data_IF_709977493802
#
_entry.id   IF_709977493802
#
_cell.length_a   1.000
_cell.length_b   1.000
_cell.length_c   1.000
_cell.angle_alpha   90.00
_cell.angle_beta   90.00
_cell.angle_gamma   90.00
#
_symmetry.space_group_name_H-M   'P 1'
#
loop_
_entity.id
_entity.type
_entity.pdbx_description
1 polymer ?
#
# COMPACT_ATOMS: atom_id res chain seq x y z
N UNK A 1 -2.76 14.45 11.14
CA UNK A 1 -1.60 14.45 11.61
C UNK A 1 -0.56 14.52 10.66
N UNK A 2 0.88 15.04 10.82
CA UNK A 2 1.76 14.87 10.44
C UNK A 2 3.10 14.32 10.31
N UNK A 3 3.16 12.55 10.31
CA UNK A 3 3.79 11.92 10.09
C UNK A 3 5.59 11.63 9.29
N UNK A 4 6.67 11.65 10.34
CA UNK A 4 8.00 11.36 8.98
C UNK A 4 8.13 10.10 9.71
N UNK A 5 8.45 9.26 8.94
CA UNK A 5 9.11 8.18 8.92
C UNK A 5 10.56 7.73 7.81
N UNK A 6 11.61 7.80 8.70
CA UNK A 6 13.06 7.99 7.77
C UNK A 6 13.43 6.19 8.13
N UNK A 7 14.03 5.82 6.79
CA UNK A 7 14.12 4.33 6.62
C UNK A 7 15.43 4.19 5.65
N UNK A 8 16.08 2.83 5.91
CA UNK A 8 17.38 2.59 4.66
C UNK A 8 16.40 2.32 3.60
N UNK A 9 17.44 2.88 2.26
CA UNK A 9 16.71 3.18 1.02
C UNK A 9 16.47 1.67 0.36
N UNK A 10 16.90 0.23 1.07
CA UNK A 10 16.87 -0.66 0.59
C UNK A 10 15.00 -1.18 0.93
N UNK A 11 14.57 -0.37 2.20
CA UNK A 11 13.12 -0.77 2.27
C UNK A 11 12.01 0.32 1.59
N UNK A 12 10.93 0.05 0.92
CA UNK A 12 9.76 0.76 0.83
C UNK A 12 8.87 0.45 2.38
N UNK A 13 8.17 1.47 2.63
CA UNK A 13 7.52 1.39 3.33
C UNK A 13 5.98 2.28 2.85
N UNK A 14 5.40 0.40 3.29
CA UNK A 14 3.58 0.71 3.13
C UNK A 14 2.72 1.22 3.79
N UNK A 15 1.74 1.72 4.26
CA UNK A 15 0.34 2.22 5.09
C UNK A 15 -0.95 2.08 4.82
N UNK A 16 -1.56 2.15 5.56
CA UNK A 16 -3.25 2.63 4.89
C UNK A 16 -3.61 4.33 4.48
N UNK A 17 -2.00 4.80 4.82
CA UNK A 17 -2.42 6.33 4.66
C UNK A 17 -1.59 6.46 3.10
N UNK A 18 -1.87 7.42 2.17
CA UNK A 18 -1.11 7.26 1.22
C UNK A 18 0.38 8.37 1.37
N UNK A 19 1.47 7.68 0.81
CA UNK A 19 2.42 8.75 1.15
C UNK A 19 2.34 10.53 0.16
N UNK A 20 2.31 11.45 0.75
CA UNK A 20 2.77 12.64 0.28
C UNK A 20 4.10 13.00 -0.70
N UNK A 21 5.15 12.58 0.12
CA UNK A 21 6.32 13.09 -0.32
C UNK A 21 7.61 11.97 0.14
N UNK A 22 8.32 11.46 -0.36
CA UNK A 22 9.65 10.91 -0.39
C UNK A 22 10.89 11.45 -0.82
N UNK A 23 12.00 11.73 0.01
CA UNK A 23 13.04 12.61 0.21
C UNK A 23 13.98 12.00 0.13
N UNK A 24 15.13 11.91 -0.65
CA UNK A 24 16.39 11.06 -0.21
C UNK A 24 16.64 11.85 1.17
N UNK A 25 17.22 11.70 2.75
CA UNK A 25 17.34 11.97 4.08
C UNK A 25 19.30 12.50 3.59
N UNK A 26 19.65 11.02 3.37
CA UNK A 26 20.84 10.93 3.08
C UNK A 26 21.43 9.80 2.57
N UNK A 27 23.00 9.30 1.99
CA UNK A 27 23.30 8.63 1.32
C UNK A 27 22.65 7.50 1.42
N UNK A 28 22.12 6.65 2.65
CA UNK A 28 21.73 4.86 2.75
C UNK A 28 20.36 5.39 3.05
N UNK A 29 19.37 6.49 3.59
CA UNK A 29 18.16 7.08 4.08
C UNK A 29 17.74 7.76 3.32
N UNK A 30 16.06 7.63 3.74
CA UNK A 30 15.11 7.78 2.99
C UNK A 30 14.17 7.99 3.84
N UNK A 31 13.07 9.51 3.52
CA UNK A 31 12.46 9.71 4.63
C UNK A 31 10.83 10.54 3.84
N UNK A 32 10.07 9.43 4.10
CA UNK A 32 8.76 9.68 4.14
C UNK A 32 7.74 10.50 4.73
N UNK A 33 6.89 11.04 3.83
CA UNK A 33 6.01 12.11 4.53
C UNK A 33 4.71 11.99 4.40
N UNK A 34 3.88 11.30 5.61
CA UNK A 34 2.45 11.50 5.87
C UNK A 34 1.85 12.45 6.18
N UNK A 35 0.47 13.10 5.41
CA UNK A 35 -0.38 14.18 5.85
C UNK A 35 -1.60 13.62 5.81
N UNK A 36 -2.10 13.23 7.03
CA UNK A 36 -3.77 12.53 6.76
C UNK A 36 -4.43 12.87 8.37
N UNK A 37 -6.02 13.32 8.27
CA UNK A 37 -6.99 13.36 9.48
C UNK A 37 -6.69 12.38 10.54
N UNK A 38 -6.72 10.84 9.77
CA UNK A 38 -7.12 9.66 10.22
C UNK A 38 -5.64 9.44 10.87
N UNK A 39 -4.99 9.25 11.81
CA UNK A 39 -4.17 7.70 12.92
C UNK A 39 -4.10 6.52 11.73
N UNK A 40 -2.61 6.48 10.92
CA UNK A 40 -2.42 5.32 10.84
C UNK A 40 -2.88 3.69 11.64
N UNK A 41 -3.16 3.02 10.99
CA UNK A 41 -2.99 1.64 11.66
C UNK A 41 -1.90 1.21 11.69
N UNK A 42 -1.09 1.05 11.18
CA UNK A 42 0.16 0.47 10.67
C UNK A 42 1.32 0.77 10.04
N UNK A 43 2.26 0.72 9.73
CA UNK A 43 3.23 0.98 9.08
C UNK A 43 4.22 -0.31 8.58
N UNK A 44 4.27 -1.21 7.20
CA UNK A 44 5.07 -1.92 7.00
C UNK A 44 6.02 -1.41 6.04
N UNK A 45 7.46 -2.45 6.53
CA UNK A 45 9.07 -2.12 5.71
C UNK A 45 8.97 -3.33 5.05
N UNK A 46 9.15 -3.18 3.68
CA UNK A 46 9.17 -4.53 2.88
C UNK A 46 10.89 -4.14 2.24
N UNK A 47 11.98 -5.11 2.28
CA UNK A 47 12.91 -4.95 2.04
C UNK A 47 12.24 -5.28 0.25
N UNK A 48 13.49 -4.27 -0.42
CA UNK A 48 13.83 -4.41 -1.73
C UNK A 48 14.40 -6.31 -2.73
N UNK A 49 14.83 -6.37 -1.30
CA UNK A 49 15.40 -8.27 -1.67
C UNK A 49 14.78 -9.17 -1.18
N UNK A 50 13.44 -8.78 -0.75
CA UNK A 50 12.12 -9.65 -0.41
C UNK A 50 11.47 -10.24 -1.72
N UNK A 51 12.04 -9.49 -2.73
CA UNK A 51 11.70 -9.93 -4.40
C UNK A 51 10.00 -9.69 -4.34
N UNK A 52 9.47 -8.75 -4.06
CA UNK A 52 7.76 -8.43 -4.10
C UNK A 52 7.82 -7.81 -5.50
N UNK A 53 7.00 -8.35 -6.24
CA UNK A 53 6.17 -7.58 -7.26
C UNK A 53 4.82 -7.19 -6.80
N UNK A 54 4.29 -5.79 -7.25
CA UNK A 54 3.14 -4.84 -7.15
C UNK A 54 2.21 -5.48 -8.31
N UNK A 55 1.34 -5.83 -8.39
CA UNK A 55 -0.06 -6.22 -9.14
C UNK A 55 -0.82 -4.93 -8.70
N UNK A 56 -1.31 -3.98 -10.01
CA UNK A 56 -2.20 -2.25 -9.08
C UNK A 56 -3.35 -3.21 -10.06
N UNK A 57 -4.19 -2.30 -8.88
CA UNK A 57 -6.02 -2.28 -9.36
C UNK A 57 -6.12 -1.61 -10.64
N UNK A 58 -7.31 -1.29 -11.34
CA UNK A 58 -7.34 -0.65 -12.48
C UNK A 58 -7.25 1.21 -12.03
N UNK A 59 -6.48 1.90 -12.78
CA UNK A 59 -5.90 2.98 -12.73
C UNK A 59 -7.24 4.19 -13.12
N UNK A 60 -8.28 3.69 -13.39
CA UNK A 60 -9.74 4.71 -13.17
C UNK A 60 -10.44 4.27 -11.79
N UNK A 61 -10.14 3.00 -11.17
CA UNK A 61 -10.97 2.99 -10.26
C UNK A 61 -11.22 3.81 -8.71
N UNK A 62 -12.00 4.57 -8.40
CA UNK A 62 -11.61 4.90 -7.03
C UNK A 62 -11.43 4.40 -5.80
N UNK A 63 -11.53 3.22 -6.18
CA UNK A 63 -11.45 1.93 -5.28
C UNK A 63 -9.81 1.49 -6.17
N UNK A 64 -8.70 1.55 -5.65
CA UNK A 64 -7.40 0.87 -6.19
C UNK A 64 -7.04 -0.22 -5.04
N UNK A 65 -7.22 -1.26 -5.45
CA UNK A 65 -6.65 -2.25 -4.97
C UNK A 65 -5.29 -3.34 -4.93
N UNK A 66 -4.67 -3.16 -4.72
CA UNK A 66 -2.98 -3.39 -4.66
C UNK A 66 -2.40 -4.69 -4.37
N UNK A 67 -1.93 -5.31 -4.49
CA UNK A 67 -1.51 -6.40 -4.20
C UNK A 67 0.24 -6.84 -4.11
N UNK A 68 1.07 -6.78 -2.91
CA UNK A 68 2.67 -7.07 -3.23
C UNK A 68 2.44 -8.56 -3.02
N UNK A 69 3.51 -9.29 -4.07
CA UNK A 69 3.77 -10.93 -3.80
C UNK A 69 4.88 -11.17 -4.51
N UNK A 70 5.06 -12.58 -4.08
CA UNK A 70 6.67 -13.07 -4.81
C UNK A 70 6.82 -13.74 -6.09
N UNK A 71 5.57 -14.64 -6.02
CA UNK A 71 5.15 -15.06 -7.22
C UNK A 71 3.61 -15.51 -7.15
N UNK A 72 2.74 -15.46 -8.56
CA UNK A 72 1.32 -16.61 -9.03
C UNK A 72 0.26 -15.73 -8.13
N UNK A 73 0.44 -14.47 -7.72
CA UNK A 73 -0.55 -13.46 -7.14
C UNK A 73 -2.14 -13.43 -7.63
N UNK A 74 -1.94 -13.20 -9.08
CA UNK A 74 -2.85 -12.52 -10.07
C UNK A 74 -4.78 -13.52 -9.80
N UNK A 75 -4.55 -14.62 -9.56
CA UNK A 75 -5.70 -14.84 -8.84
C UNK A 75 -6.44 -14.70 -7.82
N UNK A 76 -5.28 -14.30 -6.73
CA UNK A 76 -5.52 -13.73 -5.33
C UNK A 76 -5.94 -12.12 -5.93
N UNK A 77 -5.15 -11.75 -6.13
CA UNK A 77 -5.76 -10.03 -6.45
C UNK A 77 -6.79 -10.16 -7.38
N UNK A 78 -7.13 -10.67 -8.16
CA UNK A 78 -8.42 -10.61 -8.78
C UNK A 78 -9.93 -11.15 -7.98
N UNK A 79 -9.48 -12.01 -7.15
CA UNK A 79 -10.56 -12.43 -5.99
C UNK A 79 -10.53 -11.04 -5.10
N UNK A 80 -9.57 -10.97 -4.78
CA UNK A 80 -9.19 -9.43 -3.54
C UNK A 80 -10.28 -8.54 -4.00
N UNK A 81 -9.64 -7.89 -5.22
CA UNK A 81 -10.42 -7.19 -6.35
C UNK A 81 -12.00 -6.67 -6.15
N UNK A 82 -12.47 -8.27 -6.60
CA UNK A 82 -13.93 -8.21 -6.64
C UNK A 82 -14.83 -8.33 -5.46
N UNK A 83 -14.49 -8.83 -4.29
CA UNK A 83 -14.87 -8.88 -3.11
C UNK A 83 -14.89 -7.19 -2.34
N UNK A 84 -13.84 -7.07 -3.05
CA UNK A 84 -13.79 -5.32 -2.36
C UNK A 84 -14.84 -4.32 -2.95
N UNK A 85 -14.66 -4.45 -4.32
CA UNK A 85 -15.77 -3.60 -5.06
C UNK A 85 -17.32 -4.47 -4.75
N UNK A 86 -17.61 -5.51 -4.14
CA UNK A 86 -18.95 -5.73 -3.95
C UNK A 86 -19.03 -5.59 -2.61
N UNK A 87 -18.03 -5.25 -1.92
CA UNK A 87 -18.59 -4.80 -0.51
C UNK A 87 -18.65 -2.90 -0.10
N UNK A 88 -17.63 -2.48 -0.91
CA UNK A 88 -17.68 -1.49 -1.15
C UNK A 88 -18.94 -0.45 -1.60
N UNK A 89 -19.52 -1.34 -2.55
CA UNK A 89 -20.93 -1.17 -3.40
C UNK A 89 -21.58 -1.51 -2.54
N UNK A 90 -22.20 -2.38 -1.54
CA UNK A 90 -23.19 -2.94 -0.73
C UNK A 90 -22.86 -1.77 0.13
N UNK A 91 -21.73 -1.12 1.06
CA UNK A 91 -21.97 -0.13 2.21
C UNK A 91 -22.00 1.25 1.56
N UNK A 92 -22.27 1.84 0.56
CA UNK A 92 -21.97 3.25 -0.31
C UNK A 92 -21.04 3.51 -0.13
N UNK A 93 -19.63 3.58 -0.31
CA UNK A 93 -18.41 3.69 -0.10
C UNK A 93 -17.79 3.96 -1.58
N UNK A 94 -18.49 4.20 -2.57
CA UNK A 94 -17.86 4.32 -3.80
C UNK A 94 -17.48 5.31 -4.18
N UNK A 95 -18.10 6.76 -3.06
CA UNK A 95 -18.00 8.11 -3.33
C UNK A 95 -16.64 8.77 -3.21
N UNK A 96 -15.37 7.69 -2.46
CA UNK A 96 -14.17 8.50 -1.83
C UNK A 96 -13.24 8.15 -2.74
N UNK A 97 -11.84 8.42 -3.09
CA UNK A 97 -11.31 7.32 -3.17
C UNK A 97 -10.37 6.51 -2.05
N UNK A 98 -9.91 5.03 -2.44
CA UNK A 98 -10.15 4.23 -1.49
C UNK A 98 -8.09 3.36 -2.16
N UNK A 99 -7.21 3.42 -1.63
CA UNK A 99 -6.32 2.78 -1.75
C UNK A 99 -6.43 1.39 -0.02
N UNK A 100 -6.42 0.26 -1.15
CA UNK A 100 -6.01 -0.83 -0.04
C UNK A 100 -5.07 -1.75 -0.75
N UNK A 101 -4.14 -2.06 0.03
CA UNK A 101 -2.98 -2.59 0.03
C UNK A 101 -3.10 -4.02 0.95
N UNK A 102 -2.95 -4.82 0.21
CA UNK A 102 -2.72 -6.37 0.62
C UNK A 102 -0.80 -7.04 0.24
N UNK A 103 -0.13 -7.72 1.13
CA UNK A 103 0.56 -7.56 1.22
C UNK A 103 0.73 -8.91 1.50
N UNK A 104 1.60 -10.42 0.90
CA UNK A 104 2.02 -11.60 0.88
C UNK A 104 3.47 -11.54 1.49
N UNK A 105 3.24 -12.12 2.86
CA UNK A 105 4.58 -11.73 3.66
C UNK A 105 5.15 -13.63 4.15
N UNK A 106 6.12 -13.60 3.43
CA UNK A 106 6.55 -15.08 4.16
C UNK A 106 6.39 -15.51 5.66
N UNK A 107 6.29 -16.74 5.67
CA UNK A 107 6.29 -16.95 7.45
C UNK A 107 5.59 -16.11 8.04
N UNK A 108 4.06 -15.17 7.87
CA UNK A 108 3.36 -14.33 8.96
C UNK A 108 2.84 -15.42 10.11
#
# INVERSE_FOLDING_TARGET
YNIIIKYHKTYTVLSNIPIKRVLMYNKNMMMAHFITSVRPNYFVFVDIRANLSLISGPSESKINVNMWCRMHCAFAHKIVQNITLYLFRKWGRLNQFWQIIHIAIPDF
#
